data_IF_281773283576
#
_entry.id   IF_281773283576
#
_cell.length_a   1.000
_cell.length_b   1.000
_cell.length_c   1.000
_cell.angle_alpha   90.00
_cell.angle_beta   90.00
_cell.angle_gamma   90.00
#
_symmetry.space_group_name_H-M   'P 1'
#
loop_
_entity.id
_entity.type
_entity.pdbx_description
1 polymer ?
#
# COMPACT_ATOMS: atom_id res chain seq x y z
N UNK A 1 22.67 12.75 17.31
CA UNK A 1 21.07 12.33 17.85
C UNK A 1 20.47 11.30 17.33
N UNK A 2 20.42 10.10 17.97
CA UNK A 2 19.46 9.04 17.20
C UNK A 2 17.91 8.62 17.69
N UNK A 3 17.29 8.88 16.38
CA UNK A 3 15.73 8.48 16.09
C UNK A 3 15.46 7.41 15.50
N UNK A 4 14.22 7.22 16.60
CA UNK A 4 13.65 6.21 16.27
C UNK A 4 12.38 6.63 14.88
N UNK A 5 11.88 5.37 14.53
CA UNK A 5 11.36 5.96 13.16
C UNK A 5 10.01 4.46 13.19
N UNK A 6 9.52 4.72 13.20
CA UNK A 6 7.64 3.79 12.74
C UNK A 6 6.84 3.97 11.96
N UNK A 7 7.04 3.26 11.03
CA UNK A 7 5.66 3.69 9.95
C UNK A 7 4.58 2.28 10.15
N UNK A 8 3.33 3.16 10.52
CA UNK A 8 2.02 1.97 9.96
C UNK A 8 1.01 2.46 9.09
N UNK A 9 0.17 1.36 8.68
CA UNK A 9 -0.59 1.60 7.66
C UNK A 9 -0.01 1.26 6.12
N UNK A 10 0.04 2.57 5.03
CA UNK A 10 -0.13 1.73 3.59
C UNK A 10 1.14 2.09 2.75
N UNK A 11 1.73 1.26 1.87
CA UNK A 11 2.97 2.10 1.22
C UNK A 11 3.33 3.09 0.83
N UNK A 12 2.35 3.87 0.86
CA UNK A 12 2.82 5.36 0.45
C UNK A 12 2.87 6.26 2.73
N UNK A 13 2.86 5.70 3.19
CA UNK A 13 3.00 6.18 5.00
C UNK A 13 4.36 5.33 4.62
N UNK A 14 4.88 4.46 4.23
CA UNK A 14 6.12 3.73 4.26
C UNK A 14 7.35 4.52 3.07
N UNK A 15 7.04 4.85 2.31
CA UNK A 15 7.61 5.95 1.38
C UNK A 15 7.86 7.32 1.92
N UNK A 16 6.74 7.74 2.75
CA UNK A 16 7.08 9.22 3.57
C UNK A 16 8.23 9.00 4.59
N UNK A 17 8.07 7.93 5.37
CA UNK A 17 9.17 7.45 6.27
C UNK A 17 10.28 7.34 6.25
N UNK A 18 10.51 6.73 4.77
CA UNK A 18 11.61 6.22 4.26
C UNK A 18 12.18 7.71 3.56
N UNK A 19 11.48 8.37 3.18
CA UNK A 19 11.95 9.70 2.83
C UNK A 19 12.53 10.72 4.08
N UNK A 20 11.97 10.94 4.97
CA UNK A 20 12.03 11.51 6.00
C UNK A 20 13.32 10.94 6.85
N UNK A 21 13.50 9.82 6.82
CA UNK A 21 15.06 8.90 7.63
C UNK A 21 15.91 9.44 6.58
N UNK A 22 15.89 9.40 4.97
CA UNK A 22 16.56 9.49 4.19
C UNK A 22 17.08 11.39 4.42
N UNK A 23 16.06 11.81 4.25
CA UNK A 23 16.51 13.33 5.21
C UNK A 23 17.51 13.95 5.97
N UNK A 24 17.23 13.11 7.34
CA UNK A 24 17.55 13.04 8.52
C UNK A 24 19.14 12.43 8.37
N UNK A 25 19.65 10.89 7.80
CA UNK A 25 20.66 10.79 7.45
C UNK A 25 21.71 11.81 7.02
N UNK A 26 20.87 12.51 5.97
CA UNK A 26 21.79 13.79 5.46
C UNK A 26 22.11 15.06 6.09
N UNK A 27 21.61 14.89 7.16
CA UNK A 27 21.27 15.73 8.18
C UNK A 27 22.22 15.20 9.42
N UNK A 28 23.09 14.02 9.30
CA UNK A 28 24.06 13.80 10.33
C UNK A 28 23.21 13.37 11.85
N UNK A 29 21.95 12.83 11.47
CA UNK A 29 21.06 12.05 12.72
C UNK A 29 21.57 10.73 12.18
N UNK A 30 21.14 9.84 13.28
CA UNK A 30 21.46 8.46 13.36
C UNK A 30 20.17 7.59 13.45
N UNK A 31 19.73 6.77 12.53
CA UNK A 31 18.62 6.10 12.62
C UNK A 31 18.67 4.87 13.17
N UNK A 32 17.99 4.87 14.76
CA UNK A 32 17.96 2.75 15.44
C UNK A 32 16.82 2.63 15.11
N UNK A 33 16.67 1.62 15.79
CA UNK A 33 15.47 0.63 16.02
C UNK A 33 14.44 1.34 16.94
N UNK A 34 13.06 1.36 16.35
CA UNK A 34 12.47 2.19 17.64
C UNK A 34 11.96 1.55 18.67
N UNK A 35 12.62 0.00 18.96
CA UNK A 35 12.28 0.06 20.32
C UNK A 35 13.85 0.27 21.08
N UNK A 36 14.91 0.69 20.69
CA UNK A 36 15.99 1.43 21.29
C UNK A 36 15.49 2.81 21.45
N UNK A 37 16.47 2.77 22.60
CA UNK A 37 16.70 4.48 23.36
C UNK A 37 16.96 5.43 22.57
N UNK A 38 16.21 6.08 22.02
CA UNK A 38 16.30 7.24 20.88
C UNK A 38 16.07 8.49 21.49
N UNK A 39 16.86 9.90 21.02
CA UNK A 39 16.57 11.16 21.53
C UNK A 39 15.25 11.52 20.60
N UNK A 40 14.83 11.23 19.84
CA UNK A 40 13.96 11.49 18.74
C UNK A 40 12.89 9.93 18.67
N UNK A 41 11.54 10.65 18.81
CA UNK A 41 10.72 9.26 17.55
C UNK A 41 9.92 9.83 16.72
N UNK A 42 9.92 9.27 15.50
CA UNK A 42 9.15 9.82 14.87
C UNK A 42 8.11 8.56 14.27
N UNK A 43 6.37 9.07 14.26
CA UNK A 43 5.29 8.20 14.38
C UNK A 43 4.89 8.85 12.96
N UNK A 44 4.81 7.41 11.75
CA UNK A 44 3.94 8.19 10.65
C UNK A 44 2.55 7.26 10.62
N UNK A 45 1.89 7.75 11.43
CA UNK A 45 0.16 7.52 11.90
C UNK A 45 -0.56 6.92 10.82
N UNK A 46 -1.58 6.10 10.86
CA UNK A 46 -2.91 5.58 9.84
C UNK A 46 -4.20 6.05 10.39
N UNK A 47 -5.02 6.25 9.95
CA UNK A 47 -6.45 6.46 10.11
C UNK A 47 -7.12 5.55 9.57
N UNK A 48 -6.99 4.80 8.86
CA UNK A 48 -7.88 3.69 7.35
C UNK A 48 -8.85 2.93 8.53
N UNK A 49 -8.87 2.94 9.80
CA UNK A 49 -9.66 1.89 10.50
C UNK A 49 -9.47 2.09 12.09
N UNK A 50 -10.57 2.38 12.80
CA UNK A 50 -10.43 2.21 14.36
C UNK A 50 -9.09 1.67 15.21
N UNK A 51 -9.13 0.27 14.33
CA UNK A 51 -7.46 -0.74 14.69
C UNK A 51 -6.42 0.11 14.33
N UNK A 52 -6.12 1.00 13.51
CA UNK A 52 -5.40 2.03 12.75
C UNK A 52 -4.95 2.89 13.75
N UNK A 53 -6.39 3.74 14.40
CA UNK A 53 -6.31 4.67 15.36
C UNK A 53 -5.64 4.03 16.67
N UNK A 54 -5.90 3.00 17.34
CA UNK A 54 -5.21 2.27 18.50
C UNK A 54 -4.08 2.02 18.38
N UNK A 55 -3.70 1.66 17.12
CA UNK A 55 -1.74 1.10 17.01
C UNK A 55 -1.57 2.49 16.98
N UNK A 56 -1.65 3.45 16.30
CA UNK A 56 -0.88 4.82 16.24
C UNK A 56 -0.91 5.50 17.56
N UNK A 57 -1.48 5.63 18.47
CA UNK A 57 -1.96 5.73 20.08
C UNK A 57 -0.53 4.79 20.74
N UNK A 58 -0.95 3.52 20.42
CA UNK A 58 0.17 2.59 21.03
C UNK A 58 1.29 2.71 20.95
N UNK A 59 1.52 3.28 19.73
CA UNK A 59 3.01 3.28 19.42
C UNK A 59 3.70 5.16 20.09
N UNK A 60 2.76 5.59 19.65
CA UNK A 60 2.71 7.60 20.72
C UNK A 60 3.36 7.17 22.16
N UNK A 61 2.29 6.22 23.07
CA UNK A 61 2.84 5.69 23.62
C UNK A 61 3.92 4.79 24.56
N UNK A 62 4.21 4.11 23.47
CA UNK A 62 5.64 3.53 23.60
C UNK A 62 6.85 4.25 23.63
N UNK A 63 6.93 5.20 22.32
CA UNK A 63 7.85 6.44 22.54
C UNK A 63 8.17 6.85 23.88
N UNK A 64 7.15 7.64 23.77
CA UNK A 64 6.98 7.84 25.72
C UNK A 64 8.02 7.39 26.57
N UNK A 65 6.98 5.76 26.51
CA UNK A 65 7.80 4.76 27.20
C UNK A 65 9.14 4.23 27.19
N UNK A 66 9.85 4.52 26.34
CA UNK A 66 11.18 4.13 25.92
C UNK A 66 11.97 4.99 26.08
N UNK A 67 11.58 6.31 26.26
CA UNK A 67 12.25 7.31 26.46
C UNK A 67 11.60 8.80 27.03
N UNK A 68 11.21 8.75 28.14
CA UNK A 68 10.65 9.80 28.39
C UNK A 68 11.03 11.36 28.29
N UNK A 69 12.24 11.55 28.00
CA UNK A 69 12.83 13.06 27.57
C UNK A 69 12.64 13.39 25.68
N UNK A 70 12.50 12.36 25.52
CA UNK A 70 12.66 12.12 23.95
C UNK A 70 11.45 13.35 23.73
N UNK A 71 12.19 13.73 22.68
CA UNK A 71 10.88 14.71 21.36
C UNK A 71 10.21 13.61 20.40
N UNK A 72 9.20 13.69 20.61
CA UNK A 72 7.98 12.86 20.23
C UNK A 72 7.45 13.89 18.97
N UNK A 73 7.13 13.24 17.53
CA UNK A 73 7.07 13.80 16.24
C UNK A 73 5.80 12.81 16.39
N UNK A 74 4.87 13.05 15.70
CA UNK A 74 3.54 12.45 14.95
C UNK A 74 3.55 12.88 13.95
N UNK A 75 3.48 12.65 12.75
CA UNK A 75 2.88 12.25 11.64
C UNK A 75 2.16 11.53 10.67
N UNK A 76 0.79 12.12 9.04
CA UNK A 76 0.38 11.36 8.54
C UNK A 76 -1.00 11.46 9.43
N UNK A 77 -1.96 10.05 8.56
CA UNK A 77 -3.56 10.39 8.95
C UNK A 77 -4.31 10.36 9.69
N UNK A 78 -3.78 9.85 10.77
CA UNK A 78 -4.24 10.28 12.33
C UNK A 78 -4.30 11.30 12.80
N UNK A 79 -2.94 11.59 13.19
CA UNK A 79 -2.54 13.45 13.15
C UNK A 79 -3.42 14.63 12.05
N UNK A 80 -3.53 14.61 11.26
CA UNK A 80 -4.15 14.64 10.19
C UNK A 80 -5.82 15.34 10.60
N UNK A 81 -6.07 14.41 11.39
CA UNK A 81 -7.70 14.62 11.93
C UNK A 81 -7.64 14.53 13.54
N UNK A 82 -6.74 14.73 14.49
CA UNK A 82 -6.83 14.38 15.52
C UNK A 82 -5.72 14.88 16.82
N UNK A 83 -4.97 16.09 15.67
CA UNK A 83 -3.81 16.93 16.14
C UNK A 83 -4.43 17.65 17.52
N UNK A 84 -5.40 17.63 17.96
CA UNK A 84 -6.03 18.42 19.02
C UNK A 84 -5.62 17.38 20.19
N UNK A 85 -5.96 16.74 20.15
CA UNK A 85 -5.96 14.46 21.00
C UNK A 85 -4.97 14.34 21.32
N UNK A 86 -3.28 14.24 20.67
CA UNK A 86 -1.79 13.98 20.84
C UNK A 86 -1.32 14.61 21.59
N UNK A 87 -1.00 13.95 22.29
CA UNK A 87 0.38 14.42 22.96
C UNK A 87 1.81 14.55 22.47
N UNK A 88 2.08 15.50 21.95
CA UNK A 88 3.26 15.36 21.17
C UNK A 88 3.98 16.51 20.97
N UNK A 89 5.31 16.71 20.85
CA UNK A 89 6.60 18.06 20.92
C UNK A 89 6.41 18.98 19.28
N UNK A 90 5.87 17.75 18.47
CA UNK A 90 6.06 18.02 17.13
C UNK A 90 4.55 17.58 15.82
N UNK A 91 3.84 17.81 16.01
CA UNK A 91 2.84 17.04 15.19
C UNK A 91 2.60 17.71 13.72
N UNK A 92 2.35 16.99 12.84
CA UNK A 92 2.72 16.85 11.39
C UNK A 92 0.64 16.43 10.57
N UNK A 93 0.77 16.98 9.79
CA UNK A 93 -0.32 16.38 9.04
C UNK A 93 -0.12 15.18 7.53
N UNK A 94 0.12 15.35 6.80
CA UNK A 94 -0.35 14.73 5.59
C UNK A 94 0.92 15.70 4.52
N UNK A 95 1.12 16.59 4.97
CA UNK A 95 2.03 18.04 4.56
C UNK A 95 3.20 18.21 5.19
N UNK A 96 4.08 19.05 4.49
CA UNK A 96 6.04 19.30 5.32
C UNK A 96 6.69 18.48 6.24
N UNK A 97 6.56 17.38 5.48
CA UNK A 97 7.51 16.48 5.34
C UNK A 97 8.79 16.73 5.42
N UNK A 98 9.48 17.14 4.24
CA UNK A 98 10.15 18.02 3.64
C UNK A 98 11.23 18.77 4.39
N UNK A 99 9.78 19.64 5.78
CA UNK A 99 10.84 20.59 6.54
C UNK A 99 10.91 20.06 8.10
N UNK A 100 10.99 18.50 7.63
CA UNK A 100 11.49 18.05 9.48
C UNK A 100 12.35 18.61 10.18
N UNK A 101 14.22 18.72 9.69
CA UNK A 101 14.74 19.09 10.37
C UNK A 101 14.65 20.54 10.50
N UNK A 102 14.13 21.22 10.19
CA UNK A 102 13.71 22.63 10.43
C UNK A 102 13.01 22.95 11.77
N UNK A 103 12.01 21.58 11.43
CA UNK A 103 10.95 22.11 12.90
C UNK A 103 11.63 21.05 13.95
N UNK A 104 12.52 20.18 13.72
CA UNK A 104 13.14 19.55 15.06
C UNK A 104 14.14 20.54 15.37
N UNK A 105 14.84 21.87 14.66
CA UNK A 105 15.44 22.85 15.21
C UNK A 105 14.77 23.72 16.39
N UNK A 106 13.89 24.59 15.33
CA UNK A 106 12.93 25.18 15.84
C UNK A 106 12.64 24.70 17.10
N UNK A 107 11.51 23.17 17.54
CA UNK A 107 11.34 22.62 18.62
C UNK A 107 12.60 23.28 19.73
N UNK A 108 13.75 22.29 19.77
CA UNK A 108 15.06 22.57 20.28
C UNK A 108 15.63 24.18 20.60
N UNK A 109 15.22 24.83 19.69
CA UNK A 109 15.11 26.10 19.90
C UNK A 109 14.58 26.95 21.06
N UNK A 110 12.84 26.99 21.01
CA UNK A 110 12.33 27.21 21.51
C UNK A 110 11.39 26.98 22.81
N UNK A 111 11.51 25.41 22.95
CA UNK A 111 10.91 24.23 23.55
C UNK A 111 9.44 24.55 23.66
N UNK A 112 8.72 24.44 22.32
CA UNK A 112 7.74 24.79 22.26
C UNK A 112 6.47 23.84 21.24
N UNK A 113 5.51 23.57 21.60
CA UNK A 113 4.73 22.27 21.09
C UNK A 113 4.83 23.21 19.77
N UNK A 114 4.82 22.35 18.43
CA UNK A 114 5.06 22.71 17.39
C UNK A 114 3.65 21.94 16.50
N UNK A 115 2.83 22.25 15.89
CA UNK A 115 1.22 21.68 15.62
C UNK A 115 1.14 22.68 13.61
N UNK A 116 1.90 21.74 12.80
CA UNK A 116 1.31 21.87 11.66
C UNK A 116 0.07 21.21 11.16
N UNK A 117 -0.83 21.54 10.57
CA UNK A 117 -2.24 20.89 9.88
C UNK A 117 -2.50 21.86 8.96
N UNK A 118 -2.69 21.31 7.67
CA UNK A 118 -3.18 22.11 6.66
C UNK A 118 -4.68 21.63 6.30
N UNK A 119 -5.16 22.27 5.77
CA UNK A 119 -6.38 21.91 4.01
C UNK A 119 -5.63 21.83 3.07
N UNK A 120 -5.83 19.82 2.87
CA UNK A 120 -5.28 19.47 1.99
C UNK A 120 -5.80 19.69 0.47
N UNK A 121 -6.89 20.40 0.74
CA UNK A 121 -8.05 20.39 -0.87
C UNK A 121 -7.33 21.69 -1.86
N UNK A 122 -6.24 22.62 -1.24
CA UNK A 122 -5.95 23.55 -2.42
C UNK A 122 -4.35 23.22 -2.03
N UNK A 123 -3.81 21.86 -1.67
CA UNK A 123 -2.33 22.05 -1.95
C UNK A 123 -1.43 21.65 -3.12
N UNK A 124 -0.84 21.66 -3.83
CA UNK A 124 -0.10 20.88 -4.27
C UNK A 124 0.80 19.60 -4.19
N UNK A 125 1.14 18.50 -4.94
CA UNK A 125 1.64 17.11 -4.33
C UNK A 125 3.09 18.06 -3.67
N UNK A 126 3.81 16.99 -2.69
CA UNK A 126 4.53 17.68 -1.95
C UNK A 126 5.83 16.50 -2.74
N UNK A 127 6.70 17.69 -3.37
CA UNK A 127 7.90 16.89 -3.82
C UNK A 127 8.75 15.95 -2.60
N UNK A 128 9.09 14.89 -3.16
CA UNK A 128 10.21 13.81 -2.39
C UNK A 128 10.88 12.95 -3.59
N UNK A 129 11.57 12.80 -3.11
CA UNK A 129 12.97 12.06 -3.80
C UNK A 129 13.61 11.21 -3.01
N UNK A 130 13.77 9.55 -2.91
CA UNK A 130 14.15 9.00 -2.16
C UNK A 130 15.29 8.05 -3.39
N UNK A 131 16.49 7.85 -2.46
CA UNK A 131 17.98 7.53 -3.26
C UNK A 131 17.86 6.09 -3.04
N UNK A 132 17.68 5.79 -1.43
CA UNK A 132 18.06 4.32 -0.76
C UNK A 132 16.88 4.11 0.33
N UNK A 133 16.43 2.79 -0.05
CA UNK A 133 15.48 2.19 1.45
C UNK A 133 16.42 1.85 2.28
N UNK A 134 15.89 1.83 3.52
CA UNK A 134 16.61 1.15 4.90
C UNK A 134 16.77 -0.48 4.32
N UNK A 135 15.63 -0.72 4.62
CA UNK A 135 14.80 -2.22 4.81
C UNK A 135 14.07 -3.04 4.06
N UNK A 136 14.25 -2.52 2.71
CA UNK A 136 13.47 -3.02 1.65
C UNK A 136 14.40 -3.54 0.29
N UNK A 137 13.94 -4.79 -0.53
CA UNK A 137 14.81 -5.14 -1.43
C UNK A 137 14.00 -4.50 -2.53
N UNK A 138 12.51 -3.77 -2.56
CA UNK A 138 12.18 -3.16 -3.64
C UNK A 138 11.96 -1.55 -3.08
N UNK A 139 11.90 -0.73 -4.14
CA UNK A 139 11.66 0.40 -4.06
C UNK A 139 10.56 1.07 -3.82
N UNK A 140 9.75 1.90 -3.53
CA UNK A 140 8.42 2.66 -3.45
C UNK A 140 9.12 3.53 -3.98
N UNK A 141 7.39 4.39 -5.27
CA UNK A 141 7.19 5.54 -5.53
C UNK A 141 6.12 6.35 -5.33
N UNK A 142 6.14 7.07 -4.81
CA UNK A 142 4.83 7.91 -4.95
C UNK A 142 4.49 8.64 -5.97
N UNK A 143 3.61 8.27 -6.50
CA UNK A 143 3.44 9.02 -7.44
C UNK A 143 2.21 9.74 -7.78
N UNK A 144 0.89 9.53 -6.50
CA UNK A 144 -0.17 10.35 -6.34
C UNK A 144 -0.25 10.47 -4.97
N UNK A 145 -1.02 11.41 -4.68
CA UNK A 145 -1.48 11.46 -3.28
C UNK A 145 -2.93 12.21 -3.04
N UNK A 146 -3.83 11.96 -2.09
CA UNK A 146 -5.23 12.29 -2.04
C UNK A 146 -6.29 11.44 -3.11
N UNK A 147 -7.55 11.90 -2.94
CA UNK A 147 -8.50 11.06 -3.32
C UNK A 147 -9.65 12.13 -3.60
N UNK A 148 -10.18 11.70 -5.03
CA UNK A 148 -11.32 12.69 -5.38
C UNK A 148 -12.91 11.31 -5.49
N UNK A 149 -12.97 10.08 -5.28
CA UNK A 149 -13.79 9.08 -5.49
C UNK A 149 -14.87 9.71 -4.07
N UNK A 150 -14.51 9.81 -3.10
CA UNK A 150 -15.69 9.94 -1.94
C UNK A 150 -16.40 8.56 -1.62
N UNK A 151 -16.04 7.56 -1.84
CA UNK A 151 -16.41 6.38 -1.30
C UNK A 151 -16.89 6.60 0.22
N UNK A 152 -18.56 6.52 0.66
CA UNK A 152 -19.09 6.35 1.63
C UNK A 152 -18.49 6.32 2.86
N UNK A 153 -17.69 4.99 3.16
CA UNK A 153 -17.09 4.46 4.21
C UNK A 153 -15.43 5.33 4.27
N UNK A 154 -14.80 5.72 3.36
CA UNK A 154 -13.59 6.29 3.30
C UNK A 154 -13.08 7.60 3.95
N UNK A 155 -12.41 7.75 4.72
CA UNK A 155 -11.97 8.83 5.56
C UNK A 155 -11.13 9.54 4.75
N UNK A 156 -10.43 9.07 3.97
CA UNK A 156 -9.01 9.56 2.81
C UNK A 156 -9.27 10.87 2.19
N UNK A 157 -10.29 11.37 1.41
CA UNK A 157 -10.46 12.37 0.91
C UNK A 157 -10.55 13.51 1.82
N UNK A 158 -10.95 13.17 3.36
CA UNK A 158 -10.49 14.25 4.51
C UNK A 158 -9.03 14.31 5.53
N UNK A 159 -8.81 13.05 4.68
CA UNK A 159 -7.13 13.00 5.16
C UNK A 159 -5.99 12.97 4.81
N UNK A 160 -6.23 13.33 3.36
CA UNK A 160 -5.35 13.79 2.25
C UNK A 160 -5.78 14.46 1.18
N UNK A 161 -6.69 15.02 1.79
CA UNK A 161 -7.35 15.64 0.40
C UNK A 161 -7.42 15.26 -0.71
N UNK A 162 -7.91 16.00 -1.74
CA UNK A 162 -7.66 16.34 -3.47
C UNK A 162 -7.05 15.33 -4.20
N UNK A 163 -7.28 14.99 -5.32
CA UNK A 163 -6.04 13.93 -5.97
C UNK A 163 -4.73 15.20 -6.43
N UNK A 164 -3.72 14.75 -6.42
CA UNK A 164 -2.53 15.83 -6.17
C UNK A 164 -1.37 14.41 -7.30
N UNK A 165 -1.12 14.75 -8.70
CA UNK A 165 0.05 13.83 -9.16
C UNK A 165 1.91 14.43 -8.71
N UNK A 166 2.79 13.50 -8.74
CA UNK A 166 3.83 14.32 -8.89
C UNK A 166 4.05 14.13 -10.23
N UNK A 167 4.85 15.37 -10.54
CA UNK A 167 5.28 15.43 -11.81
C UNK A 167 5.83 14.26 -12.70
N UNK A 168 5.49 13.88 -14.27
CA UNK A 168 6.34 13.30 -14.87
C UNK A 168 7.56 12.63 -14.89
N UNK A 169 8.25 13.89 -15.06
CA UNK A 169 10.00 14.13 -15.46
C UNK A 169 10.40 13.72 -13.77
N UNK A 170 9.57 14.29 -12.90
CA UNK A 170 9.97 14.12 -11.55
C UNK A 170 10.41 12.27 -11.23
N UNK A 171 9.18 11.70 -11.88
CA UNK A 171 8.70 10.57 -11.24
C UNK A 171 10.24 9.60 -12.07
N UNK A 172 10.20 9.84 -13.47
CA UNK A 172 11.28 8.53 -13.91
C UNK A 172 12.51 9.36 -13.78
N UNK A 173 12.66 10.51 -13.33
CA UNK A 173 13.96 10.97 -12.08
C UNK A 173 14.54 9.93 -11.31
N UNK A 174 13.41 10.02 -10.43
CA UNK A 174 13.57 9.11 -9.43
C UNK A 174 13.34 7.66 -9.49
N UNK A 175 12.85 6.90 -10.34
CA UNK A 175 12.77 5.45 -10.78
C UNK A 175 14.59 5.14 -11.71
N UNK A 176 14.68 6.42 -12.39
CA UNK A 176 16.06 6.01 -12.90
C UNK A 176 17.19 5.92 -12.01
N UNK A 177 16.74 6.84 -10.89
CA UNK A 177 18.11 7.12 -9.93
C UNK A 177 17.99 5.33 -9.14
N UNK A 178 16.59 5.00 -8.77
CA UNK A 178 16.89 3.79 -7.82
C UNK A 178 16.51 2.78 -8.92
N UNK A 179 17.05 2.66 -9.49
CA UNK A 179 17.42 1.40 -11.01
C UNK A 179 18.95 1.46 -10.82
N UNK A 180 19.25 2.68 -11.17
CA UNK A 180 20.68 2.92 -10.91
C UNK A 180 21.22 2.60 -9.40
N UNK A 181 20.80 2.58 -8.46
CA UNK A 181 21.16 2.02 -7.56
C UNK A 181 21.07 0.92 -7.25
N UNK A 182 20.76 0.01 -7.91
CA UNK A 182 20.59 -1.44 -8.28
C UNK A 182 19.12 -1.90 -7.55
N UNK A 183 18.19 -1.29 -7.50
CA UNK A 183 16.76 -1.95 -7.40
C UNK A 183 15.96 -2.33 -8.41
N UNK A 184 15.65 -3.69 -8.41
CA UNK A 184 15.36 -4.30 -9.71
C UNK A 184 13.89 -4.53 -9.78
N UNK A 185 12.74 -4.42 -8.54
CA UNK A 185 11.84 -3.87 -8.56
C UNK A 185 11.40 -2.41 -8.15
N UNK A 186 10.81 -1.76 -9.18
CA UNK A 186 9.94 -0.39 -8.54
C UNK A 186 8.15 -0.75 -8.44
N UNK A 187 7.78 -0.24 -7.41
CA UNK A 187 7.01 -0.17 -6.91
C UNK A 187 5.79 1.14 -6.93
N UNK A 188 5.02 1.77 -7.96
CA UNK A 188 3.95 2.45 -8.30
C UNK A 188 3.07 2.34 -7.11
N UNK A 189 3.02 3.83 -6.34
CA UNK A 189 2.36 3.76 -5.34
C UNK A 189 1.55 5.25 -4.80
N UNK A 190 0.20 4.94 -4.50
CA UNK A 190 -0.40 6.53 -4.21
C UNK A 190 -1.73 5.87 -3.58
N UNK A 191 -2.19 7.00 -3.43
CA UNK A 191 -3.69 6.70 -2.56
C UNK A 191 -5.17 6.35 -3.99
N UNK A 192 -4.80 6.87 -4.79
CA UNK A 192 -5.79 6.56 -6.07
C UNK A 192 -4.97 6.39 -6.90
N UNK A 193 -3.77 5.62 -7.63
CA UNK A 193 -2.63 4.90 -8.62
C UNK A 193 -3.23 5.76 -9.76
N UNK A 194 -4.70 4.76 -10.20
CA UNK A 194 -5.15 5.11 -11.16
C UNK A 194 -5.55 6.67 -12.04
N UNK A 195 -5.66 7.15 -10.83
CA UNK A 195 -5.97 8.86 -10.73
C UNK A 195 -4.61 9.78 -11.15
N UNK A 196 -3.65 9.14 -11.05
CA UNK A 196 -1.98 9.73 -11.85
C UNK A 196 -2.39 10.80 -12.61
N UNK A 197 -2.18 11.66 -12.41
CA UNK A 197 -1.89 12.91 -14.24
C UNK A 197 -2.95 13.66 -14.06
N UNK A 198 -4.64 13.17 -13.52
CA UNK A 198 -5.37 14.14 -14.15
C UNK A 198 -5.34 15.85 -13.39
N UNK A 199 -4.63 16.27 -12.78
CA UNK A 199 -4.22 17.13 -12.50
C UNK A 199 -3.28 17.72 -12.89
N UNK A 200 -2.31 17.39 -14.00
CA UNK A 200 -1.40 17.91 -14.72
C UNK A 200 -1.57 17.60 -16.18
N UNK A 201 -2.51 17.13 -16.66
CA UNK A 201 -2.25 16.70 -17.69
C UNK A 201 -1.73 15.60 -18.48
N UNK A 202 -1.61 14.18 -18.12
CA UNK A 202 -1.02 13.35 -18.30
C UNK A 202 -2.19 12.06 -17.56
N UNK A 203 -1.17 10.66 -18.24
CA UNK A 203 -2.05 9.56 -17.25
C UNK A 203 -0.92 8.87 -17.18
N UNK A 204 -1.53 7.94 -15.94
CA UNK A 204 -0.41 6.70 -15.45
C UNK A 204 -0.66 5.58 -16.71
N UNK A 205 -0.98 5.50 -17.63
CA UNK A 205 -1.04 4.76 -19.18
C UNK A 205 0.07 5.52 -19.61
N UNK A 206 0.73 6.81 -19.82
CA UNK A 206 1.66 7.57 -20.46
C UNK A 206 2.80 7.46 -19.61
N UNK A 207 2.61 7.30 -18.17
CA UNK A 207 4.09 7.30 -17.56
C UNK A 207 4.56 5.74 -17.23
N UNK A 208 3.63 4.80 -17.41
CA UNK A 208 3.96 3.32 -17.57
C UNK A 208 5.02 3.22 -19.06
N UNK A 209 4.74 3.61 -19.84
CA UNK A 209 4.74 4.11 -21.76
C UNK A 209 6.51 4.24 -21.33
N UNK A 210 6.71 5.36 -20.78
CA UNK A 210 7.83 5.70 -20.39
C UNK A 210 9.10 5.15 -19.61
N UNK A 211 8.16 4.93 -18.24
CA UNK A 211 9.14 4.20 -17.37
C UNK A 211 9.49 2.69 -17.77
N UNK A 212 8.64 1.96 -18.87
CA UNK A 212 8.90 0.61 -19.18
C UNK A 212 10.18 0.67 -19.86
N UNK A 213 10.33 1.98 -20.87
CA UNK A 213 11.84 2.28 -21.56
C UNK A 213 12.99 2.93 -21.05
N UNK A 214 13.01 2.86 -19.03
CA UNK A 214 14.12 3.01 -18.77
C UNK A 214 15.24 2.11 -19.06
N UNK A 215 16.50 2.75 -19.24
CA UNK A 215 17.54 0.96 -18.68
C UNK A 215 17.80 0.41 -17.95
N UNK A 216 18.11 -0.55 -17.96
CA UNK A 216 18.04 -1.86 -16.95
C UNK A 216 16.79 -1.48 -16.09
N UNK A 217 16.10 -0.83 -16.02
CA UNK A 217 14.51 -1.46 -15.09
C UNK A 217 14.10 -2.73 -15.42
N UNK A 218 14.22 -3.54 -14.72
CA UNK A 218 13.54 -5.26 -14.09
C UNK A 218 11.96 -5.71 -14.22
N UNK A 219 11.63 -5.02 -13.27
CA UNK A 219 10.18 -5.05 -13.02
C UNK A 219 9.55 -3.69 -12.53
N UNK A 220 8.45 -3.24 -13.12
CA UNK A 220 7.43 -2.36 -12.39
C UNK A 220 5.95 -3.09 -12.25
N UNK A 221 5.94 -2.73 -10.73
CA UNK A 221 4.56 -3.32 -10.14
C UNK A 221 3.87 -1.90 -10.05
N UNK A 222 2.51 -2.50 -10.20
CA UNK A 222 1.32 -1.67 -9.83
C UNK A 222 0.76 -1.53 -8.40
N UNK A 223 0.59 -0.95 -7.21
CA UNK A 223 -0.02 -0.80 -6.22
C UNK A 223 -1.60 -1.39 -6.19
N UNK A 224 -2.27 -0.77 -5.74
CA UNK A 224 -3.88 -0.80 -5.90
C UNK A 224 -4.36 0.45 -7.22
N UNK A 225 -4.72 -0.35 -7.70
CA UNK A 225 -5.93 0.47 -9.28
C UNK A 225 -7.43 0.37 -8.99
N UNK A 226 -8.24 1.05 -9.41
CA UNK A 226 -9.87 1.12 -9.41
C UNK A 226 -9.86 0.02 -10.70
N UNK A 227 -10.84 -0.99 -11.04
CA UNK A 227 -10.93 -1.54 -11.84
C UNK A 227 -11.69 -0.70 -13.45
N UNK A 228 -12.51 0.48 -12.95
CA UNK A 228 -12.53 1.11 -14.13
C UNK A 228 -11.11 2.07 -14.72
N UNK A 229 -10.27 2.18 -14.12
CA UNK A 229 -8.75 3.28 -14.74
C UNK A 229 -8.03 2.13 -15.01
N UNK A 230 -8.52 0.75 -15.05
CA UNK A 230 -7.28 0.14 -16.33
C UNK A 230 -7.91 0.23 -17.43
N UNK A 231 -7.25 1.16 -18.08
CA UNK A 231 -7.13 1.27 -19.74
C UNK A 231 -6.66 -0.27 -20.46
N UNK A 232 -7.27 -0.18 -22.11
CA UNK A 232 -6.93 -1.07 -22.85
C UNK A 232 -5.23 -0.89 -23.07
N UNK A 233 -4.80 0.07 -23.08
CA UNK A 233 -3.14 0.26 -23.05
C UNK A 233 -2.59 -0.29 -21.88
N UNK A 234 -3.12 -0.31 -20.40
CA UNK A 234 -2.63 -1.00 -19.75
C UNK A 234 -2.77 -2.13 -19.77
N UNK A 235 -3.56 -3.25 -19.87
CA UNK A 235 -3.84 -4.64 -20.46
C UNK A 235 -3.12 -4.76 -21.31
N UNK A 236 -2.99 -3.61 -22.11
CA UNK A 236 -1.38 -4.22 -23.62
C UNK A 236 -0.04 -4.07 -22.65
N UNK A 237 0.26 -3.58 -22.14
CA UNK A 237 1.51 -3.41 -21.35
C UNK A 237 1.84 -4.12 -20.58
N UNK A 238 0.74 -4.44 -19.73
CA UNK A 238 0.54 -6.13 -18.79
C UNK A 238 0.96 -7.10 -19.76
N UNK A 239 0.48 -7.90 -20.72
CA UNK A 239 0.76 -8.33 -21.43
C UNK A 239 1.70 -8.78 -22.49
N UNK A 240 1.85 -7.63 -22.99
CA UNK A 240 3.57 -7.47 -23.89
C UNK A 240 4.90 -7.47 -23.63
N UNK A 241 5.15 -6.68 -22.50
CA UNK A 241 5.86 -5.96 -21.78
C UNK A 241 6.33 -6.75 -20.78
N UNK A 242 7.71 -7.09 -20.74
CA UNK A 242 8.16 -8.39 -19.88
C UNK A 242 8.35 -7.79 -18.76
N UNK A 243 8.53 -5.98 -18.38
CA UNK A 243 9.12 -5.13 -17.67
C UNK A 243 7.79 -5.36 -16.55
N UNK A 244 6.35 -5.33 -17.23
CA UNK A 244 5.22 -4.96 -15.99
C UNK A 244 4.77 -6.43 -15.42
N UNK A 245 4.95 -6.83 -14.03
CA UNK A 245 4.74 -7.41 -12.90
C UNK A 245 3.27 -8.09 -12.91
N UNK A 246 3.06 -9.35 -13.59
CA UNK A 246 2.34 -10.03 -13.42
C UNK A 246 1.22 -10.42 -12.25
N UNK A 247 0.87 -8.88 -12.14
CA UNK A 247 -0.69 -9.09 -10.46
C UNK A 247 -0.73 -7.72 -10.67
N UNK A 248 -1.94 -7.63 -10.35
CA UNK A 248 -2.84 -6.58 -10.17
C UNK A 248 -3.51 -6.85 -8.40
N UNK A 249 -4.10 -5.96 -7.97
CA UNK A 249 -4.58 -5.88 -6.81
C UNK A 249 -5.88 -4.62 -7.41
N UNK A 250 -7.02 -5.14 -7.46
CA UNK A 250 -7.86 -4.86 -7.95
C UNK A 250 -8.93 -4.79 -6.54
N UNK A 251 -9.47 -3.29 -5.74
CA UNK A 251 -10.20 -3.42 -4.74
C UNK A 251 -11.88 -3.57 -5.38
N UNK A 252 -12.39 -5.09 -5.02
CA UNK A 252 -13.72 -4.90 -5.28
C UNK A 252 -15.06 -4.47 -4.23
N UNK A 253 -14.50 -4.63 -3.06
CA UNK A 253 -14.97 -3.83 -1.89
C UNK A 253 -16.42 -4.84 -1.70
N UNK A 254 -17.18 -4.73 -2.65
CA UNK A 254 -18.44 -6.10 -1.98
C UNK A 254 -19.12 -6.55 -3.48
N UNK A 255 -19.78 -7.83 -3.53
CA UNK A 255 -19.99 -8.47 -4.67
C UNK A 255 -21.54 -8.18 -5.00
N UNK A 256 -22.29 -7.26 -3.85
CA UNK A 256 -23.74 -6.93 -3.91
C UNK A 256 -23.77 -5.67 -4.65
N UNK A 257 -24.71 -5.56 -5.85
CA UNK A 257 -24.54 -4.07 -6.62
C UNK A 257 -25.53 -3.02 -5.41
N UNK A 258 -26.15 -3.72 -4.66
CA UNK A 258 -26.58 -2.73 -3.65
C UNK A 258 -25.89 -2.02 -2.78
N UNK A 259 -24.97 -2.92 -2.32
CA UNK A 259 -24.11 -2.77 -1.26
C UNK A 259 -22.64 -1.54 -1.86
N UNK A 260 -22.18 -1.89 -3.22
CA UNK A 260 -21.81 -1.33 -4.09
C UNK A 260 -22.08 0.09 -4.41
N UNK A 261 -23.72 0.25 -4.77
CA UNK A 261 -24.12 1.89 -4.94
C UNK A 261 -23.85 2.36 -3.60
N UNK A 262 -24.47 1.99 -2.65
CA UNK A 262 -24.65 2.22 -0.81
C UNK A 262 -22.74 2.66 -0.36
N UNK A 263 -21.53 1.90 -0.81
CA UNK A 263 -20.31 2.20 -1.05
C UNK A 263 -19.93 3.79 -1.68
N UNK A 264 -20.85 4.19 -2.33
CA UNK A 264 -20.99 5.04 -4.03
C UNK A 264 -19.46 4.57 -4.74
N UNK A 265 -19.57 3.12 -5.28
CA UNK A 265 -18.96 2.69 -5.81
C UNK A 265 -19.58 3.54 -7.79
N UNK A 266 -18.54 3.55 -8.42
CA UNK A 266 -18.27 3.65 -9.63
C UNK A 266 -18.58 2.92 -11.06
N UNK A 267 -19.13 1.33 -10.70
CA UNK A 267 -19.21 -0.10 -10.94
C UNK A 267 -20.07 -0.70 -9.98
N UNK A 268 -20.65 -1.77 -11.00
CA UNK A 268 -21.48 -2.53 -10.68
C UNK A 268 -20.44 -3.80 -10.81
N UNK A 269 -21.02 -5.11 -10.37
CA UNK A 269 -20.70 -6.36 -10.22
C UNK A 269 -20.36 -6.77 -11.93
N UNK A 270 -21.25 -6.54 -12.67
CA UNK A 270 -21.13 -7.20 -14.00
C UNK A 270 -19.99 -6.46 -14.62
N UNK A 271 -20.08 -5.04 -15.21
CA UNK A 271 -19.20 -4.36 -15.11
C UNK A 271 -17.40 -5.02 -14.87
N UNK A 272 -17.69 -5.13 -13.31
CA UNK A 272 -16.63 -5.41 -12.97
C UNK A 272 -15.81 -7.25 -13.42
N UNK A 273 -16.61 -7.96 -13.19
CA UNK A 273 -16.38 -9.15 -13.63
C UNK A 273 -16.38 -9.36 -15.71
N UNK A 274 -16.48 -8.39 -16.10
CA UNK A 274 -16.36 -8.57 -17.44
C UNK A 274 -14.81 -7.84 -17.89
N UNK A 275 -14.35 -7.07 -17.02
CA UNK A 275 -13.08 -6.34 -16.59
C UNK A 275 -12.18 -6.99 -16.37
N UNK A 276 -12.89 -8.03 -15.53
CA UNK A 276 -11.81 -8.97 -14.55
C UNK A 276 -11.49 -10.56 -15.51
N UNK A 277 -12.48 -10.47 -16.88
CA UNK A 277 -12.50 -11.75 -17.56
C UNK A 277 -11.33 -11.36 -18.56
N UNK A 278 -11.92 -9.93 -19.34
CA UNK A 278 -10.08 -9.64 -19.87
C UNK A 278 -8.93 -9.73 -19.57
N UNK A 279 -8.75 -9.08 -18.20
CA UNK A 279 -7.53 -8.93 -17.53
C UNK A 279 -7.07 -10.18 -17.07
N UNK A 280 -8.06 -11.69 -17.06
CA UNK A 280 -7.24 -12.97 -16.87
C UNK A 280 -6.72 -13.36 -18.24
N UNK A 281 -7.49 -12.72 -19.40
CA UNK A 281 -6.49 -13.31 -20.89
C UNK A 281 -4.81 -13.12 -20.56
N UNK A 282 -4.36 -12.14 -19.66
CA UNK A 282 -2.77 -11.86 -19.51
C UNK A 282 -2.42 -13.72 -18.89
N UNK A 283 -1.36 -13.54 -19.55
CA UNK A 283 -1.09 -15.07 -19.31
C UNK A 283 -0.25 -14.86 -17.95
N UNK A 284 -0.52 -15.97 -17.15
CA UNK A 284 0.19 -15.67 -15.28
C UNK A 284 -0.40 -14.85 -14.52
N UNK A 285 -1.13 -14.25 -14.89
CA UNK A 285 -1.39 -12.80 -14.26
C UNK A 285 -2.20 -13.45 -12.70
N UNK A 286 -1.72 -13.24 -11.33
CA UNK A 286 -2.80 -12.65 -10.12
C UNK A 286 -2.87 -11.61 -9.94
N UNK A 287 -4.26 -11.84 -9.23
CA UNK A 287 -5.25 -10.75 -9.24
C UNK A 287 -5.70 -11.04 -7.39
N UNK A 288 -5.25 -10.39 -6.70
CA UNK A 288 -5.80 -9.78 -5.35
C UNK A 288 -6.69 -8.37 -5.01
N UNK A 289 -7.43 -9.10 -4.14
CA UNK A 289 -9.08 -7.85 -3.97
C UNK A 289 -8.62 -7.51 -2.67
N UNK A 290 -9.53 -6.51 -2.52
CA UNK A 290 -10.05 -5.56 -0.68
C UNK A 290 -11.60 -5.93 -1.07
N UNK A 291 -12.05 -6.30 0.38
CA UNK A 291 -13.65 -6.21 0.16
C UNK A 291 -13.95 -6.29 1.91
N UNK A 292 -14.92 -5.48 1.83
CA UNK A 292 -15.53 -4.86 3.12
C UNK A 292 -16.58 -5.41 3.34
N UNK A 293 -16.58 -6.16 4.70
CA UNK A 293 -18.00 -7.28 4.98
C UNK A 293 -18.74 -6.04 6.46
N UNK A 294 -19.92 -6.74 6.25
CA UNK A 294 -20.63 -6.08 7.27
C UNK A 294 -21.00 -4.53 7.15
N UNK A 295 -20.92 -3.81 6.09
CA UNK A 295 -21.45 -2.78 5.38
C UNK A 295 -22.58 -2.37 6.33
N UNK A 296 -22.83 -1.02 6.21
CA UNK A 296 -24.42 -0.24 6.59
C UNK A 296 -25.44 -1.28 5.89
N UNK A 297 -26.92 -1.57 6.09
CA UNK A 297 -27.61 -2.36 5.15
C UNK A 297 -27.85 -3.51 4.54
N UNK A 298 -26.56 -4.23 5.01
CA UNK A 298 -25.63 -5.52 4.05
C UNK A 298 -26.56 -6.28 4.83
N UNK A 299 -27.37 -7.41 3.75
CA UNK A 299 -28.52 -8.88 4.36
C UNK A 299 -27.11 -9.61 4.39
N UNK A 300 -28.37 -11.05 4.79
CA UNK A 300 -27.47 -11.86 4.31
C UNK A 300 -27.77 -12.52 2.41
N UNK A 301 -28.46 -12.11 2.28
CA UNK A 301 -28.60 -12.06 0.82
C UNK A 301 -27.46 -11.39 -0.03
N UNK A 302 -27.00 -10.05 0.39
CA UNK A 302 -26.52 -9.43 -0.10
C UNK A 302 -24.75 -10.11 0.10
N UNK A 303 -24.28 -10.42 1.28
CA UNK A 303 -23.33 -11.72 1.40
C UNK A 303 -23.09 -12.60 0.96
N UNK A 304 -24.49 -13.39 0.77
CA UNK A 304 -24.48 -14.77 -0.49
C UNK A 304 -24.01 -13.89 -1.86
N UNK A 305 -24.43 -12.81 -2.45
CA UNK A 305 -24.08 -12.36 -3.61
C UNK A 305 -22.77 -11.80 -3.68
N UNK A 306 -22.47 -11.34 -2.31
CA UNK A 306 -20.43 -11.29 -2.35
C UNK A 306 -20.02 -12.91 -2.86
N UNK A 307 -20.66 -13.79 -1.99
CA UNK A 307 -19.72 -14.82 -1.42
C UNK A 307 -19.84 -15.44 -2.81
N UNK A 308 -20.91 -15.38 -4.16
CA UNK A 308 -21.57 -16.08 -5.30
C UNK A 308 -20.46 -15.04 -6.32
N UNK A 309 -20.47 -14.42 -6.39
CA UNK A 309 -19.33 -13.27 -7.19
C UNK A 309 -17.86 -13.55 -7.04
N UNK A 310 -17.49 -13.71 -5.87
CA UNK A 310 -15.96 -14.12 -5.41
C UNK A 310 -15.80 -15.74 -5.96
N UNK A 311 -16.60 -16.58 -5.87
CA UNK A 311 -16.66 -18.42 -6.49
C UNK A 311 -16.37 -18.26 -7.86
N UNK A 312 -17.28 -16.76 -8.50
CA UNK A 312 -16.90 -16.81 -10.07
C UNK A 312 -15.82 -16.38 -10.45
N UNK A 313 -15.43 -15.13 -9.52
CA UNK A 313 -13.84 -14.22 -10.10
C UNK A 313 -12.62 -15.29 -9.68
N UNK A 314 -12.81 -15.94 -8.60
CA UNK A 314 -11.54 -16.69 -8.06
C UNK A 314 -10.25 -15.86 -8.11
N UNK A 315 -10.15 -14.81 -7.11
CA UNK A 315 -9.19 -13.90 -6.33
C UNK A 315 -7.87 -14.93 -5.87
N UNK A 316 -6.78 -14.04 -6.70
CA UNK A 316 -5.41 -15.09 -5.72
C UNK A 316 -5.43 -15.09 -4.31
N UNK A 317 -6.21 -13.74 -3.69
CA UNK A 317 -6.04 -13.53 -2.77
C UNK A 317 -7.65 -12.38 -2.18
N UNK A 318 -8.04 -12.56 -1.19
CA UNK A 318 -8.61 -11.41 -0.92
C UNK A 318 -8.69 -10.95 0.58
N UNK A 319 -8.14 -9.96 0.68
CA UNK A 319 -8.02 -9.00 1.83
C UNK A 319 -8.95 -8.54 2.70
N UNK A 320 -9.96 -9.26 3.03
CA UNK A 320 -10.92 -9.11 3.91
C UNK A 320 -11.24 -7.77 5.48
N UNK A 321 -11.98 -7.05 5.51
CA UNK A 321 -11.99 -6.55 6.09
C UNK A 321 -13.47 -6.05 7.15
N UNK A 322 -13.52 -6.28 8.22
CA UNK A 322 -15.12 -6.10 8.70
C UNK A 322 -15.23 -4.31 8.23
N UNK A 323 -16.52 -3.85 8.04
CA UNK A 323 -16.47 -2.41 8.33
C UNK A 323 -16.59 -1.48 9.33
N UNK A 324 -15.64 -0.79 9.22
CA UNK A 324 -15.10 0.30 10.13
C UNK A 324 -15.88 1.44 10.25
N UNK A 325 -16.63 1.75 11.37
CA UNK A 325 -17.33 2.90 11.42
C UNK A 325 -16.15 3.84 11.64
N UNK A 326 -16.46 5.37 10.24
CA UNK A 326 -15.01 6.39 10.90
C UNK A 326 -16.22 7.64 11.00
N UNK A 327 -16.00 8.36 12.04
CA UNK A 327 -16.61 9.39 12.02
C UNK A 327 -16.57 10.34 11.01
N UNK A 328 -17.75 11.18 10.70
CA UNK A 328 -17.18 12.59 9.62
C UNK A 328 -17.86 11.54 8.14
N UNK A 329 -17.76 10.15 8.13
CA UNK A 329 -17.80 9.88 6.48
C UNK A 329 -19.61 9.37 7.06
N UNK A 330 -20.00 9.21 5.54
CA UNK A 330 -21.55 9.38 4.96
C UNK A 330 -21.95 7.76 5.77
N UNK A 331 -20.94 6.74 5.71
CA UNK A 331 -21.54 5.66 6.02
C UNK A 331 -21.86 5.54 7.60
N UNK A 332 -20.93 6.24 8.36
CA UNK A 332 -21.05 6.56 9.65
C UNK A 332 -22.25 6.84 10.43
N UNK A 333 -23.42 7.55 9.30
CA UNK A 333 -24.39 8.12 9.97
C UNK A 333 -25.57 7.26 9.38
N UNK A 334 -24.94 5.91 8.60
CA UNK A 334 -26.36 5.42 8.08
C UNK A 334 -26.63 4.23 8.94
N UNK A 335 -28.21 4.38 9.04
CA UNK A 335 -29.04 3.23 9.81
C UNK A 335 -28.44 1.52 9.63
N UNK A 336 -29.06 1.06 10.03
CA UNK A 336 -29.16 -0.40 10.03
C UNK A 336 -27.23 -1.02 10.12
N UNK A 337 -27.00 -0.36 11.29
CA UNK A 337 -25.41 -0.63 11.14
C UNK A 337 -25.46 -2.34 11.60
N UNK A 338 -24.21 -3.22 11.02
CA UNK A 338 -24.47 -4.69 11.43
C UNK A 338 -23.40 -5.00 12.36
N UNK A 339 -24.36 -6.11 13.15
CA UNK A 339 -23.55 -6.22 14.40
C UNK A 339 -21.88 -7.15 14.46
N UNK A 340 -21.46 -6.61 15.68
CA UNK A 340 -19.83 -6.89 15.41
C UNK A 340 -19.61 -8.61 15.38
N UNK A 341 -20.54 -9.61 15.59
CA UNK A 341 -20.48 -11.14 15.57
C UNK A 341 -20.57 -11.10 14.22
N UNK A 342 -21.84 -10.97 13.60
CA UNK A 342 -21.76 -10.85 11.81
C UNK A 342 -21.19 -10.50 11.12
N UNK A 343 -20.43 -9.36 11.41
CA UNK A 343 -19.04 -9.43 10.35
C UNK A 343 -17.83 -10.12 10.67
N UNK A 344 -17.91 -10.43 12.28
CA UNK A 344 -16.80 -11.43 12.67
C UNK A 344 -17.04 -12.83 12.02
N UNK A 345 -18.20 -13.60 11.83
CA UNK A 345 -18.37 -14.48 11.27
C UNK A 345 -18.52 -14.05 9.43
N UNK A 346 -19.02 -13.57 8.82
CA UNK A 346 -18.69 -12.88 7.66
C UNK A 346 -17.28 -12.67 7.01
N UNK A 347 -16.26 -12.52 8.04
CA UNK A 347 -14.82 -12.45 7.83
C UNK A 347 -14.21 -13.31 8.08
N UNK A 348 -14.83 -14.35 8.66
CA UNK A 348 -13.98 -15.67 8.79
C UNK A 348 -14.67 -16.73 7.31
N UNK A 349 -15.76 -16.51 6.89
CA UNK A 349 -16.11 -17.26 5.95
C UNK A 349 -15.04 -17.06 4.67
N UNK A 350 -15.32 -15.80 4.60
CA UNK A 350 -13.88 -15.30 3.45
C UNK A 350 -12.95 -15.58 3.62
N UNK A 351 -12.51 -15.13 4.14
CA UNK A 351 -10.64 -15.77 5.18
C UNK A 351 -10.82 -17.38 4.68
N UNK A 352 -11.71 -18.39 4.84
CA UNK A 352 -11.73 -19.61 4.38
C UNK A 352 -12.04 -19.66 2.89
N UNK A 353 -12.54 -18.89 2.73
CA UNK A 353 -12.51 -19.01 0.59
C UNK A 353 -11.29 -18.16 0.36
N UNK A 354 -10.75 -17.15 0.64
CA UNK A 354 -9.57 -16.67 0.36
C UNK A 354 -8.20 -17.73 0.26
N UNK A 355 -8.26 -18.52 1.71
CA UNK A 355 -7.21 -19.57 1.86
C UNK A 355 -6.97 -20.52 0.69
N UNK A 356 -8.48 -21.09 0.54
CA UNK A 356 -8.58 -22.40 -0.57
C UNK A 356 -8.65 -21.42 -1.88
N UNK A 357 -8.58 -20.44 -2.31
CA UNK A 357 -8.35 -19.93 -3.79
C UNK A 357 -6.85 -19.68 -4.04
N UNK A 358 -6.22 -18.70 -2.86
CA UNK A 358 -4.64 -18.94 -2.50
C UNK A 358 -4.08 -19.79 -2.67
N UNK A 359 -4.26 -21.41 -2.23
CA UNK A 359 -3.77 -22.77 -2.16
C UNK A 359 -3.43 -23.09 -3.82
N UNK A 360 -5.43 -23.15 -4.27
CA UNK A 360 -5.11 -23.64 -5.70
C UNK A 360 -4.59 -22.95 -6.53
N UNK A 361 -4.63 -21.99 -6.55
CA UNK A 361 -3.93 -20.65 -6.98
C UNK A 361 -2.21 -21.12 -7.13
N UNK A 362 -1.46 -21.41 -5.59
CA UNK A 362 -0.20 -21.95 -6.16
C UNK A 362 -0.44 -23.58 -6.39
N UNK A 363 -0.98 -24.10 -6.57
CA UNK A 363 -0.88 -25.78 -6.98
C UNK A 363 -1.00 -25.36 -8.33
N UNK A 364 -1.22 -24.78 -8.88
CA UNK A 364 -1.80 -25.04 -10.39
C UNK A 364 -0.68 -24.61 -10.78
N UNK A 365 0.45 -23.72 -10.47
CA UNK A 365 2.04 -23.09 -10.71
C UNK A 365 2.81 -24.19 -10.46
N UNK A 366 2.75 -25.70 -9.86
CA UNK A 366 3.61 -26.30 -9.31
C UNK A 366 4.25 -26.93 -10.98
N UNK A 367 5.37 -27.15 -11.38
CA UNK A 367 6.06 -27.60 -12.51
C UNK A 367 6.44 -25.86 -13.49
N UNK A 368 6.00 -25.29 -13.25
CA UNK A 368 5.96 -23.83 -13.82
C UNK A 368 7.53 -23.16 -13.13
N UNK A 369 8.33 -22.58 -14.14
CA UNK A 369 9.17 -21.45 -13.93
C UNK A 369 9.24 -20.20 -13.73
N UNK A 370 9.61 -19.46 -12.68
CA UNK A 370 9.66 -17.91 -13.05
C UNK A 370 11.01 -17.30 -12.82
N UNK A 371 10.96 -16.45 -13.21
CA UNK A 371 11.84 -15.60 -12.74
C UNK A 371 11.47 -14.55 -12.04
N UNK A 372 12.14 -14.41 -10.63
CA UNK A 372 12.07 -13.07 -9.39
C UNK A 372 13.08 -12.75 -8.98
N UNK A 373 13.20 -11.47 -7.92
CA UNK A 373 14.12 -11.03 -7.21
C UNK A 373 13.85 -11.57 -5.78
N UNK A 374 15.69 -11.82 -5.52
CA UNK A 374 15.35 -12.33 -3.89
C UNK A 374 15.31 -11.87 -2.70
N UNK A 375 14.47 -11.86 -1.57
CA UNK A 375 14.10 -11.23 -0.59
C UNK A 375 15.01 -12.35 0.87
N UNK A 376 16.48 -12.14 1.33
CA UNK A 376 16.33 -12.62 2.26
C UNK A 376 15.90 -12.23 3.77
N UNK A 377 15.17 -13.32 4.37
CA UNK A 377 14.60 -12.54 5.69
C UNK A 377 15.44 -12.70 6.96
N UNK A 378 15.49 -11.78 7.95
CA UNK A 378 16.28 -11.74 8.90
C UNK A 378 16.58 -13.21 9.70
N UNK A 379 15.77 -14.18 9.74
CA UNK A 379 15.51 -15.23 10.28
C UNK A 379 16.77 -16.77 9.12
N UNK A 380 17.29 -16.09 8.11
CA UNK A 380 17.71 -16.61 6.89
C UNK A 380 16.88 -16.77 6.59
N UNK A 381 15.88 -16.80 6.40
CA UNK A 381 14.57 -17.95 4.97
C UNK A 381 15.16 -16.94 3.92
N UNK A 382 14.87 -17.58 3.02
CA UNK A 382 15.29 -17.31 1.41
C UNK A 382 13.97 -17.36 0.77
N UNK A 383 13.41 -16.00 -0.13
CA UNK A 383 12.33 -16.05 -0.57
C UNK A 383 12.34 -15.09 -2.07
N UNK A 384 12.11 -16.21 -2.97
CA UNK A 384 11.91 -15.40 -4.39
C UNK A 384 10.67 -14.96 -4.73
N UNK A 385 10.44 -13.49 -4.82
CA UNK A 385 9.57 -13.07 -5.26
C UNK A 385 9.24 -12.63 -6.63
N UNK A 386 8.28 -13.81 -7.41
CA UNK A 386 7.90 -13.66 -8.57
C UNK A 386 7.40 -12.19 -9.45
N UNK A 387 7.05 -12.53 -10.84
CA UNK A 387 6.05 -11.39 -11.47
C UNK A 387 5.01 -11.29 -11.18
N UNK A 388 4.25 -12.26 -11.14
CA UNK A 388 2.78 -13.05 -10.47
C UNK A 388 3.11 -13.14 -9.18
N UNK A 389 3.79 -12.47 -8.08
CA UNK A 389 3.61 -12.15 -6.35
C UNK A 389 3.65 -13.17 -6.04
N UNK A 390 3.73 -14.62 -6.57
CA UNK A 390 3.97 -15.91 -5.98
C UNK A 390 5.56 -15.70 -4.94
N UNK A 391 5.57 -15.87 -3.59
CA UNK A 391 6.56 -15.78 -2.57
C UNK A 391 7.05 -17.30 -2.62
N UNK A 392 8.20 -17.57 -3.73
CA UNK A 392 8.85 -19.04 -3.35
C UNK A 392 10.01 -19.17 -2.42
N UNK A 393 10.05 -19.82 -1.49
CA UNK A 393 11.19 -20.44 -0.88
C UNK A 393 11.83 -21.36 -1.09
N UNK A 394 13.02 -21.24 -1.29
CA UNK A 394 14.60 -21.77 -1.51
C UNK A 394 15.58 -21.94 -0.39
N UNK A 395 15.97 -22.99 -0.63
CA UNK A 395 17.15 -23.58 0.29
C UNK A 395 18.30 -23.03 0.07
N UNK A 396 18.54 -22.23 -0.87
CA UNK A 396 20.30 -21.74 -1.62
C UNK A 396 20.26 -20.26 -0.51
N UNK A 397 21.76 -20.69 -0.45
CA UNK A 397 22.13 -19.14 -0.36
C UNK A 397 22.03 -17.96 -1.14
N UNK A 398 21.34 -16.74 -1.05
CA UNK A 398 21.37 -16.27 -2.28
C UNK A 398 21.30 -14.70 -1.30
N UNK A 399 21.98 -13.78 -2.04
CA UNK A 399 22.23 -12.35 -1.96
C UNK A 399 20.88 -11.35 -2.06
N UNK A 400 20.39 -10.24 -1.19
CA UNK A 400 19.26 -9.55 -1.47
C UNK A 400 19.21 -9.22 -2.93
N UNK A 401 18.29 -8.85 -3.53
CA UNK A 401 17.55 -8.14 -4.63
C UNK A 401 18.32 -9.16 -5.94
N UNK A 402 19.02 -10.04 -5.94
CA UNK A 402 19.45 -10.98 -7.20
C UNK A 402 18.44 -11.42 -7.62
N UNK A 403 18.48 -11.48 -9.12
CA UNK A 403 17.04 -11.96 -10.26
C UNK A 403 17.66 -13.62 -10.39
N UNK A 404 16.53 -14.51 -10.24
CA UNK A 404 16.65 -15.84 -10.05
C UNK A 404 15.81 -16.49 -10.76
N UNK A 405 15.86 -17.25 -11.60
CA UNK A 405 15.14 -18.28 -12.09
C UNK A 405 14.42 -19.30 -11.00
N UNK A 406 13.17 -19.75 -10.52
CA UNK A 406 12.95 -20.54 -9.92
C UNK A 406 11.79 -21.58 -10.18
N UNK A 407 11.71 -22.90 -10.61
CA UNK A 407 10.80 -23.91 -10.50
C UNK A 407 9.83 -23.86 -9.32
N UNK A 408 8.46 -23.99 -9.49
CA UNK A 408 8.06 -24.37 -8.06
C UNK A 408 8.52 -25.96 -8.15
N UNK A 409 8.14 -26.18 -6.85
CA UNK A 409 7.72 -28.02 -6.80
C UNK A 409 6.87 -28.84 -6.36
N UNK A 410 6.79 -27.97 -5.01
CA UNK A 410 5.41 -27.77 -4.01
C UNK A 410 4.76 -27.04 -3.24
N UNK A 411 3.91 -27.44 -2.56
CA UNK A 411 3.18 -26.40 -2.06
C UNK A 411 2.73 -27.00 -0.73
N UNK A 412 2.85 -26.75 0.45
CA UNK A 412 2.06 -26.53 1.36
C UNK A 412 1.01 -25.70 2.51
N UNK A 413 -0.24 -25.98 2.06
CA UNK A 413 -0.71 -24.21 2.39
C UNK A 413 -0.81 -23.72 1.73
N UNK A 414 0.05 -22.53 2.46
CA UNK A 414 0.40 -21.00 1.63
C UNK A 414 2.09 -20.99 1.84
N UNK A 415 2.50 -22.12 1.83
CA UNK A 415 4.01 -22.23 1.51
C UNK A 415 4.45 -22.77 0.62
N UNK A 416 4.81 -21.83 -0.66
CA UNK A 416 5.55 -22.68 -2.21
C UNK A 416 6.62 -22.84 -1.98
N UNK A 417 7.07 -23.80 -2.32
CA UNK A 417 8.63 -24.43 -2.09
C UNK A 417 8.92 -24.46 -3.84
N UNK A 418 10.19 -23.74 -4.51
CA UNK A 418 11.02 -24.16 -5.21
C UNK A 418 12.86 -24.76 -5.41
N UNK A 419 12.87 -24.90 -6.48
CA UNK A 419 14.28 -24.89 -6.65
C UNK A 419 15.26 -23.90 -7.53
N UNK A 420 16.40 -23.19 -7.89
CA UNK A 420 16.64 -22.68 -8.86
C UNK A 420 16.61 -23.74 -10.11
N UNK A 421 16.66 -22.77 -11.38
CA UNK A 421 17.18 -23.57 -12.71
C UNK A 421 18.20 -23.30 -13.22
N UNK A 422 19.59 -23.47 -13.57
CA UNK A 422 20.03 -23.29 -14.13
C UNK A 422 19.78 -22.18 -15.17
N UNK A 423 20.56 -21.01 -15.67
CA UNK A 423 20.04 -19.97 -16.61
C UNK A 423 20.17 -20.98 -18.24
#
# INVERSE_FOLDING_TARGET
MKIGICSLGCKVNIYEAEFVANILKENNYEIVDFEDKADIYIINTCSVTNESDKKSRKMINRARKNNKDAIIIVMGCYSQLNADKIDADIILGNKDKSNIVKLIEEYKTKNNKITKIYDLTKTKFEEMEISKFTNHTRAFVKIQDGCNAFCSYCIIPYTRGRVRSKDKTSVIKEVTKLVNNGYKEIVLTGIHTGRYGIDINTTLEELLKELVEIPNIYRIRLSSIEINEITPGIIKLLKENKVMAKHLHIPLQSGSNKILNLMNRRYNKEEFKNMITKIKEIPNISLTTDLIVGFPNETEEDFKETLDTLNEIKFTKIHTFPYSRRNGTPAAAMENQVPPEVKKDRVHKIIKLSDKDEEEFYKSNIGKTYDGVVEVHPNGEVIVHTSNYIPVIVEDNLENNTIVNVKITSVDKKKVYGNLTNK
#
